data_IF_939274347920
#
_entry.id   IF_939274347920
#
_cell.length_a   1.000
_cell.length_b   1.000
_cell.length_c   1.000
_cell.angle_alpha   90.00
_cell.angle_beta   90.00
_cell.angle_gamma   90.00
#
_symmetry.space_group_name_H-M   'P 1'
#
loop_
_entity.id
_entity.type
_entity.pdbx_description
1 polymer ?
#
# COMPACT_ATOMS: atom_id res chain seq x y z
N UNK A 1 29.08 -42.74 -52.73
CA UNK A 1 29.89 -43.47 -53.67
C UNK A 1 29.38 -44.06 -54.32
N UNK A 2 29.65 -44.39 -55.68
CA UNK A 2 28.84 -45.39 -56.96
C UNK A 2 27.58 -44.78 -57.11
N UNK A 3 27.04 -44.70 -59.02
CA UNK A 3 28.09 -45.02 -60.25
C UNK A 3 27.63 -44.58 -61.37
N UNK A 4 27.44 -43.99 -61.89
CA UNK A 4 26.98 -43.71 -63.37
C UNK A 4 26.74 -45.28 -63.87
N UNK A 5 25.15 -45.22 -64.80
CA UNK A 5 25.03 -45.45 -65.97
C UNK A 5 24.19 -44.92 -66.89
N UNK A 6 24.31 -44.17 -68.31
CA UNK A 6 24.78 -44.98 -69.30
C UNK A 6 23.94 -45.86 -69.92
N UNK A 7 23.30 -45.69 -70.66
CA UNK A 7 21.83 -45.84 -71.78
C UNK A 7 21.99 -45.21 -73.42
N UNK A 8 22.88 -44.95 -74.42
CA UNK A 8 23.33 -45.64 -75.28
C UNK A 8 22.05 -45.87 -76.17
N UNK A 9 22.56 -45.21 -76.90
CA UNK A 9 22.46 -45.39 -79.14
C UNK A 9 21.07 -45.86 -79.42
N UNK A 10 20.62 -45.03 -80.40
CA UNK A 10 20.39 -45.77 -81.83
C UNK A 10 20.48 -44.54 -82.87
N UNK A 11 21.55 -45.02 -83.77
CA UNK A 11 21.95 -44.15 -84.92
C UNK A 11 21.11 -45.14 -86.05
N UNK A 12 20.65 -45.10 -86.92
CA UNK A 12 20.92 -43.92 -88.47
C UNK A 12 20.44 -44.54 -89.79
N UNK A 13 20.58 -43.57 -90.26
CA UNK A 13 20.31 -44.00 -92.26
C UNK A 13 18.84 -43.79 -92.68
N UNK A 14 18.63 -43.08 -94.01
CA UNK A 14 19.94 -42.50 -94.64
C UNK A 14 18.46 -42.45 -95.94
N UNK A 15 18.50 -40.89 -97.13
CA UNK A 15 18.43 -41.28 -98.56
C UNK A 15 16.86 -40.34 -98.64
N UNK A 16 16.87 -39.28 -99.65
CA UNK A 16 18.02 -38.66 -100.12
C UNK A 16 17.56 -37.42 -100.68
N UNK A 17 18.43 -37.58 -102.40
CA UNK A 17 18.08 -36.23 -102.52
C UNK A 17 18.74 -35.10 -102.76
N UNK A 18 20.11 -35.51 -102.71
CA UNK A 18 21.15 -34.19 -103.13
C UNK A 18 22.07 -34.01 -104.30
N UNK A 19 20.72 -34.90 -104.87
CA UNK A 19 21.56 -34.67 -106.39
C UNK A 19 20.63 -34.29 -107.82
N UNK A 20 20.34 -33.23 -107.49
CA UNK A 20 19.86 -32.15 -108.41
C UNK A 20 20.11 -30.90 -108.40
N UNK A 21 21.36 -30.55 -107.66
CA UNK A 21 22.74 -30.48 -109.20
C UNK A 21 22.00 -29.56 -110.05
N UNK A 22 22.02 -28.40 -109.59
CA UNK A 22 23.06 -27.31 -110.30
C UNK A 22 22.63 -26.87 -111.72
N UNK A 23 21.09 -26.82 -112.27
CA UNK A 23 20.92 -26.52 -113.37
C UNK A 23 19.84 -25.21 -113.57
N UNK A 24 19.81 -23.98 -112.72
CA UNK A 24 19.77 -23.28 -112.11
C UNK A 24 19.98 -21.93 -111.71
N UNK A 25 21.75 -22.05 -112.31
CA UNK A 25 22.42 -20.71 -112.36
C UNK A 25 21.57 -19.64 -113.13
N UNK A 26 21.25 -18.60 -112.75
CA UNK A 26 21.11 -17.21 -113.48
C UNK A 26 19.67 -17.33 -113.43
N UNK A 27 19.02 -16.65 -112.44
CA UNK A 27 18.55 -14.92 -111.84
C UNK A 27 18.06 -14.43 -111.08
N UNK A 28 18.69 -13.15 -111.34
CA UNK A 28 18.18 -12.00 -109.95
C UNK A 28 18.24 -12.14 -108.44
N UNK A 29 19.61 -11.26 -108.25
CA UNK A 29 19.47 -10.27 -107.07
C UNK A 29 20.12 -10.14 -106.10
N UNK A 30 21.16 -10.67 -106.21
CA UNK A 30 22.10 -9.40 -104.82
C UNK A 30 21.89 -8.36 -104.36
N UNK A 31 21.21 -8.06 -103.84
CA UNK A 31 21.14 -6.29 -102.87
C UNK A 31 21.53 -6.53 -102.31
N UNK A 32 22.79 -5.17 -102.04
CA UNK A 32 23.65 -5.05 -100.90
C UNK A 32 22.84 -4.63 -99.82
N UNK A 33 23.05 -5.55 -98.87
CA UNK A 33 22.60 -5.23 -97.30
C UNK A 33 23.64 -3.78 -96.64
N UNK A 34 23.12 -2.40 -97.13
CA UNK A 34 23.67 -1.18 -96.60
C UNK A 34 22.91 -0.47 -95.93
N UNK A 35 23.29 0.38 -94.93
CA UNK A 35 22.90 1.08 -93.74
C UNK A 35 21.74 0.77 -92.90
N UNK A 36 22.23 -0.64 -92.11
CA UNK A 36 21.74 -0.52 -90.81
C UNK A 36 22.32 0.59 -89.98
N UNK A 37 21.70 1.76 -89.74
CA UNK A 37 21.97 3.33 -88.63
C UNK A 37 22.01 1.57 -87.46
N UNK A 38 22.85 0.95 -86.62
CA UNK A 38 22.70 0.96 -85.44
C UNK A 38 21.94 2.07 -84.72
N UNK A 39 21.41 2.17 -83.82
CA UNK A 39 20.27 3.19 -83.33
C UNK A 39 21.48 3.78 -82.11
N UNK A 40 21.95 4.84 -82.00
CA UNK A 40 23.04 5.17 -80.90
C UNK A 40 21.90 5.29 -79.74
N UNK A 41 22.33 4.12 -78.91
CA UNK A 41 22.14 3.46 -77.49
C UNK A 41 22.58 4.28 -76.35
N UNK A 42 21.77 5.25 -76.06
CA UNK A 42 22.25 5.81 -74.80
C UNK A 42 22.85 5.21 -73.85
N UNK A 43 23.69 5.54 -73.08
CA UNK A 43 24.98 4.94 -72.21
C UNK A 43 24.27 5.37 -71.03
N UNK A 44 24.36 5.52 -69.87
CA UNK A 44 24.52 5.95 -68.70
C UNK A 44 25.33 5.10 -67.86
N UNK A 45 25.50 6.15 -66.86
CA UNK A 45 26.79 5.85 -65.99
C UNK A 45 25.89 5.18 -64.58
N UNK A 46 25.92 4.39 -63.54
CA UNK A 46 25.54 3.96 -62.85
C UNK A 46 25.81 5.10 -61.37
N UNK A 47 24.61 5.60 -60.57
CA UNK A 47 24.82 6.38 -59.84
C UNK A 47 25.03 6.14 -58.41
N UNK A 48 26.12 6.47 -57.53
CA UNK A 48 26.61 6.59 -56.63
C UNK A 48 25.80 6.39 -55.31
N UNK A 49 24.61 6.20 -55.62
CA UNK A 49 23.62 6.32 -54.41
C UNK A 49 22.59 5.96 -55.31
N UNK A 50 21.42 4.70 -54.20
CA UNK A 50 20.57 3.96 -55.06
C UNK A 50 19.62 4.16 -53.36
N UNK A 51 18.48 4.85 -53.66
CA UNK A 51 17.37 4.81 -52.64
C UNK A 51 17.79 5.61 -51.69
N UNK A 52 18.95 7.32 -51.85
CA UNK A 52 19.50 7.60 -51.24
C UNK A 52 20.68 6.76 -50.37
N UNK A 53 21.33 5.55 -50.20
CA UNK A 53 21.48 5.20 -49.57
C UNK A 53 23.54 4.99 -50.55
N UNK A 54 24.29 4.95 -50.36
CA UNK A 54 25.73 4.04 -50.84
C UNK A 54 26.01 3.13 -50.92
N UNK A 55 26.76 2.33 -52.19
CA UNK A 55 26.95 0.97 -51.93
C UNK A 55 27.13 0.37 -50.42
N UNK A 56 28.45 1.04 -50.02
CA UNK A 56 28.17 0.38 -48.69
C UNK A 56 27.04 0.12 -47.72
N UNK A 57 26.43 1.79 -47.86
CA UNK A 57 25.00 1.24 -46.38
C UNK A 57 23.91 0.32 -47.30
N UNK A 58 24.44 0.23 -48.58
CA UNK A 58 23.47 -0.88 -49.07
C UNK A 58 23.72 -2.09 -48.56
N UNK A 59 25.22 -2.58 -48.25
CA UNK A 59 26.05 -3.67 -48.02
C UNK A 59 25.17 -3.31 -46.11
N UNK A 60 25.61 -2.52 -45.57
CA UNK A 60 25.13 -2.88 -44.13
C UNK A 60 23.93 -2.99 -43.55
N UNK A 61 22.91 -2.61 -44.57
CA UNK A 61 21.69 -3.19 -44.68
C UNK A 61 21.43 -4.65 -45.22
N UNK A 62 22.62 -5.23 -45.71
CA UNK A 62 22.76 -6.83 -46.22
C UNK A 62 21.86 -7.05 -47.44
N UNK A 63 21.63 -5.65 -48.59
CA UNK A 63 20.79 -5.64 -49.54
C UNK A 63 21.58 -5.67 -50.82
N UNK A 64 23.42 -5.74 -50.56
CA UNK A 64 24.09 -5.98 -51.57
C UNK A 64 24.86 -7.03 -52.63
N UNK A 65 23.06 -7.29 -53.14
CA UNK A 65 23.58 -8.93 -53.90
C UNK A 65 22.60 -8.39 -54.79
N UNK A 66 22.13 -9.56 -56.05
CA UNK A 66 21.72 -8.97 -57.27
C UNK A 66 21.78 -7.93 -58.12
N UNK A 67 20.97 -7.06 -58.52
CA UNK A 67 20.87 -6.08 -59.30
C UNK A 67 21.75 -4.57 -58.70
N UNK A 68 21.37 -4.32 -57.45
CA UNK A 68 22.05 -4.05 -56.36
C UNK A 68 24.02 -4.09 -56.47
N UNK A 69 24.39 -5.23 -56.65
CA UNK A 69 25.88 -5.57 -56.25
C UNK A 69 26.28 -5.45 -58.22
N UNK A 70 25.52 -5.46 -59.00
CA UNK A 70 25.51 -5.68 -60.60
C UNK A 70 25.98 -4.08 -60.45
N UNK A 71 25.36 -3.22 -60.07
CA UNK A 71 25.36 -1.40 -60.02
C UNK A 71 26.10 -1.18 -59.84
N UNK A 72 26.66 -1.50 -58.69
CA UNK A 72 27.77 -1.24 -57.36
C UNK A 72 29.03 -1.58 -58.16
N UNK A 73 29.60 -2.72 -58.82
CA UNK A 73 30.42 -3.26 -59.58
C UNK A 73 30.59 -2.32 -60.98
N UNK A 74 29.60 -2.02 -61.70
CA UNK A 74 29.90 -1.00 -62.48
C UNK A 74 30.04 0.15 -62.33
N UNK A 75 29.26 0.65 -61.19
CA UNK A 75 29.75 2.05 -60.60
C UNK A 75 31.41 2.01 -60.16
N UNK A 76 31.85 1.44 -59.48
CA UNK A 76 33.32 0.62 -58.99
C UNK A 76 34.42 0.67 -60.27
N UNK A 77 34.05 0.17 -61.55
CA UNK A 77 34.72 -0.09 -62.40
C UNK A 77 34.78 0.98 -63.27
N UNK A 78 34.08 2.22 -63.04
CA UNK A 78 33.37 3.14 -64.42
C UNK A 78 32.57 2.74 -65.78
N UNK A 79 31.92 1.35 -65.54
CA UNK A 79 31.67 1.51 -66.82
C UNK A 79 29.55 1.45 -66.99
N UNK A 80 29.68 1.52 -68.00
CA UNK A 80 28.62 2.95 -68.99
C UNK A 80 27.24 1.46 -69.08
N UNK A 81 26.09 1.20 -69.12
CA UNK A 81 24.70 0.50 -69.47
C UNK A 81 24.19 0.73 -70.19
N UNK A 82 23.28 0.26 -71.40
CA UNK A 82 22.19 0.78 -72.22
C UNK A 82 21.18 1.37 -71.40
N UNK A 83 20.67 2.59 -71.34
CA UNK A 83 19.63 3.02 -70.68
C UNK A 83 18.46 1.96 -70.19
N UNK A 84 18.05 1.24 -70.96
CA UNK A 84 16.92 0.57 -70.96
C UNK A 84 16.98 -0.64 -69.71
N UNK A 85 18.03 -1.23 -70.00
CA UNK A 85 18.86 -2.04 -68.78
C UNK A 85 19.25 -1.40 -67.84
N UNK A 86 19.72 -0.25 -67.73
CA UNK A 86 19.82 0.67 -66.25
C UNK A 86 18.41 1.02 -65.65
N UNK A 87 17.55 1.37 -66.44
CA UNK A 87 16.13 1.13 -65.49
C UNK A 87 15.75 0.15 -65.03
N UNK A 88 15.68 -1.09 -65.60
CA UNK A 88 15.27 -2.48 -64.74
C UNK A 88 16.05 -2.78 -63.64
N UNK A 89 17.68 -1.96 -64.15
CA UNK A 89 18.32 -2.97 -62.70
C UNK A 89 18.55 -2.05 -61.64
N UNK A 90 18.52 -0.60 -62.17
CA UNK A 90 17.94 0.44 -60.80
C UNK A 90 16.54 -0.06 -60.23
N UNK A 91 15.65 0.40 -61.53
CA UNK A 91 14.33 -0.10 -60.45
C UNK A 91 14.09 -1.55 -59.32
N UNK A 92 14.76 -2.65 -59.90
CA UNK A 92 14.97 -3.79 -58.65
C UNK A 92 15.85 -3.39 -58.09
N UNK A 93 16.78 -2.49 -57.72
CA UNK A 93 17.43 -2.26 -56.60
C UNK A 93 17.38 -1.46 -55.79
N UNK A 94 16.55 -0.51 -55.92
CA UNK A 94 16.01 0.41 -55.13
C UNK A 94 14.59 -0.45 -54.50
N UNK A 95 13.79 -1.43 -55.29
CA UNK A 95 12.85 -1.87 -54.52
C UNK A 95 13.59 -2.81 -53.71
N UNK A 96 14.57 -3.43 -53.68
CA UNK A 96 15.27 -4.57 -52.96
C UNK A 96 16.04 -3.79 -51.24
N UNK A 97 16.08 -2.33 -51.62
CA UNK A 97 16.81 -1.66 -50.55
C UNK A 97 15.49 -1.16 -50.09
N UNK A 98 14.61 -0.62 -50.56
CA UNK A 98 13.10 -0.02 -49.66
C UNK A 98 12.80 -1.34 -48.69
N UNK A 99 12.55 -2.82 -49.30
CA UNK A 99 12.22 -3.98 -48.87
C UNK A 99 13.00 -4.40 -47.93
N UNK A 100 14.49 -4.16 -47.76
CA UNK A 100 15.70 -4.42 -47.06
C UNK A 100 15.04 -3.33 -45.35
N UNK A 101 15.19 -1.87 -45.38
CA UNK A 101 14.67 -0.83 -44.56
C UNK A 101 13.12 -1.19 -44.20
N UNK A 102 12.40 -1.54 -44.56
CA UNK A 102 11.43 -2.19 -44.18
C UNK A 102 11.41 -3.03 -43.12
N UNK A 103 12.43 -4.31 -43.56
CA UNK A 103 12.21 -5.54 -42.67
C UNK A 103 13.40 -5.13 -41.46
N UNK A 104 13.81 -4.47 -41.42
CA UNK A 104 15.28 -3.45 -40.64
C UNK A 104 13.74 -2.88 -39.48
N UNK A 105 13.09 -1.96 -40.09
CA UNK A 105 11.97 -1.29 -39.23
C UNK A 105 11.24 -2.17 -38.35
N UNK A 106 10.71 -2.99 -39.04
CA UNK A 106 9.67 -4.28 -38.52
C UNK A 106 10.61 -4.60 -36.70
N UNK A 107 11.93 -4.72 -37.55
CA UNK A 107 12.54 -5.50 -36.33
C UNK A 107 13.19 -5.06 -34.79
N UNK A 108 13.03 -3.40 -35.48
CA UNK A 108 13.27 -2.69 -34.29
C UNK A 108 12.29 -2.23 -33.96
N UNK A 109 11.07 -2.06 -34.54
CA UNK A 109 9.65 -1.71 -33.49
C UNK A 109 9.65 -2.64 -32.71
N UNK A 110 9.51 -4.44 -33.82
CA UNK A 110 8.84 -5.54 -32.63
C UNK A 110 10.18 -5.54 -31.68
N UNK A 111 11.42 -5.29 -31.51
CA UNK A 111 12.19 -5.25 -30.55
C UNK A 111 11.97 -4.13 -29.05
N UNK A 112 11.53 -2.83 -29.37
CA UNK A 112 10.88 -1.88 -29.20
C UNK A 112 10.05 -2.42 -28.15
N UNK A 113 8.77 -3.05 -28.94
CA UNK A 113 7.66 -3.48 -28.07
C UNK A 113 7.30 -4.48 -27.26
N UNK A 114 8.82 -5.29 -27.07
CA UNK A 114 8.82 -6.32 -26.53
C UNK A 114 9.58 -5.57 -25.03
N UNK A 115 10.76 -4.36 -25.18
CA UNK A 115 11.50 -3.90 -23.96
C UNK A 115 10.12 -3.01 -23.50
N UNK A 116 9.35 -2.35 -24.25
CA UNK A 116 8.01 -1.88 -23.39
C UNK A 116 7.10 -2.63 -22.75
N UNK A 117 6.92 -3.68 -23.75
CA UNK A 117 6.19 -4.81 -22.88
C UNK A 117 6.41 -5.60 -21.34
N UNK A 118 8.29 -5.84 -21.45
CA UNK A 118 8.86 -6.23 -20.18
C UNK A 118 8.77 -5.04 -19.19
N UNK A 119 8.97 -4.21 -19.48
CA UNK A 119 9.00 -2.71 -18.65
C UNK A 119 7.47 -2.68 -17.89
N UNK A 120 6.57 -2.69 -18.59
CA UNK A 120 5.37 -2.53 -18.10
C UNK A 120 4.87 -3.73 -17.11
N UNK A 121 5.30 -4.79 -17.61
CA UNK A 121 4.86 -6.17 -17.03
C UNK A 121 5.54 -6.07 -15.19
N UNK A 122 6.48 -5.63 -15.13
CA UNK A 122 7.54 -5.55 -14.17
C UNK A 122 7.06 -4.29 -13.36
N UNK A 123 6.60 -2.88 -13.90
CA UNK A 123 5.95 -2.25 -13.29
C UNK A 123 4.16 -2.53 -12.38
N UNK A 124 4.11 -3.13 -13.52
CA UNK A 124 2.66 -4.24 -13.02
C UNK A 124 2.96 -5.24 -11.62
N UNK A 125 3.87 -5.83 -11.93
CA UNK A 125 3.91 -6.81 -10.74
C UNK A 125 4.38 -5.79 -9.53
N UNK A 126 5.24 -4.20 -9.52
CA UNK A 126 5.66 -3.65 -8.24
C UNK A 126 4.28 -3.22 -7.68
N UNK A 127 3.46 -2.68 -8.60
CA UNK A 127 2.01 -2.49 -7.94
C UNK A 127 1.48 -2.86 -7.34
N UNK A 128 0.94 -4.29 -7.87
CA UNK A 128 0.52 -5.76 -7.37
C UNK A 128 1.01 -5.53 -5.93
N UNK A 129 2.13 -5.93 -5.67
CA UNK A 129 3.15 -6.57 -4.48
C UNK A 129 3.00 -5.33 -3.68
N UNK A 130 2.92 -4.06 -4.17
CA UNK A 130 2.79 -2.60 -3.49
C UNK A 130 1.53 -2.92 -2.63
N UNK A 131 0.22 -2.93 -3.49
CA UNK A 131 -1.06 -2.77 -2.78
C UNK A 131 -1.02 -4.16 -1.81
N UNK A 132 -0.56 -5.22 -2.07
CA UNK A 132 -0.79 -6.23 -1.27
C UNK A 132 0.02 -6.24 -0.03
N UNK A 133 1.07 -5.61 0.34
CA UNK A 133 1.36 -5.26 1.29
C UNK A 133 0.75 -4.11 2.09
N UNK A 134 0.70 -2.84 1.56
CA UNK A 134 -0.61 -1.92 1.81
C UNK A 134 -2.03 -2.72 2.82
N UNK A 135 -2.42 -3.72 2.15
CA UNK A 135 -3.31 -4.28 2.61
C UNK A 135 -3.16 -4.91 3.48
N UNK A 136 -1.70 -5.69 3.45
CA UNK A 136 -1.48 -6.33 5.19
C UNK A 136 -1.43 -6.03 6.12
N UNK A 137 -0.99 -4.33 5.68
CA UNK A 137 -0.63 -3.50 6.55
C UNK A 137 -1.98 -2.42 6.99
N UNK A 138 -2.74 -2.47 6.64
CA UNK A 138 -4.24 -2.18 6.96
C UNK A 138 -4.99 -3.42 7.91
N UNK A 139 -4.64 -4.14 7.34
CA UNK A 139 -5.22 -5.52 8.47
C UNK A 139 -4.67 -5.18 9.70
N UNK A 140 -3.49 -5.58 10.09
CA UNK A 140 -2.83 -5.68 10.86
C UNK A 140 -2.92 -4.56 12.10
N UNK A 141 -3.35 -2.89 11.42
CA UNK A 141 -3.87 -2.06 11.84
C UNK A 141 -4.56 -2.61 12.45
N UNK A 142 -6.19 -2.92 12.00
CA UNK A 142 -7.26 -3.45 12.29
C UNK A 142 -6.94 -4.09 13.60
N UNK A 143 -6.74 -5.38 13.36
CA UNK A 143 -6.45 -6.26 14.12
C UNK A 143 -6.30 -5.55 15.86
N UNK A 144 -4.42 -5.09 15.39
CA UNK A 144 -4.12 -4.21 16.68
C UNK A 144 -5.21 -3.14 17.25
N UNK A 145 -5.89 -2.08 16.50
CA UNK A 145 -7.00 -1.92 17.02
C UNK A 145 -7.93 -2.32 17.69
N UNK A 146 -8.92 -3.68 17.19
CA UNK A 146 -9.48 -4.64 17.26
C UNK A 146 -9.18 -4.87 18.92
N UNK A 147 -7.69 -5.60 19.50
CA UNK A 147 -6.82 -5.55 20.52
C UNK A 147 -7.21 -4.87 21.27
N UNK A 148 -6.84 -3.62 20.75
CA UNK A 148 -6.98 -2.36 21.89
C UNK A 148 -8.31 -2.16 22.85
N UNK A 149 -9.10 -2.38 21.32
CA UNK A 149 -10.77 -1.93 22.00
C UNK A 149 -11.16 -2.89 22.62
N UNK A 150 -10.90 -3.98 22.72
CA UNK A 150 -11.31 -5.18 23.51
C UNK A 150 -10.80 -5.15 24.90
N UNK A 151 -9.54 -4.80 25.14
CA UNK A 151 -8.59 -4.72 26.40
C UNK A 151 -9.49 -3.59 26.93
N UNK A 152 -9.49 -2.28 26.15
CA UNK A 152 -10.31 -0.99 26.97
C UNK A 152 -11.76 -1.24 27.58
N UNK A 153 -12.66 -1.63 26.85
CA UNK A 153 -13.65 -2.59 27.37
C UNK A 153 -13.49 -3.95 28.09
N UNK A 154 -12.82 -4.55 28.86
CA UNK A 154 -12.64 -5.34 29.79
C UNK A 154 -12.02 -4.58 30.64
N UNK A 155 -11.24 -3.68 30.52
CA UNK A 155 -10.73 -2.68 31.74
C UNK A 155 -11.70 -2.07 32.13
N UNK A 156 -12.66 -1.85 31.17
CA UNK A 156 -13.76 -0.75 31.84
C UNK A 156 -14.75 -1.51 32.10
N UNK A 157 -15.31 -2.55 32.14
CA UNK A 157 -15.99 -3.20 32.72
C UNK A 157 -15.43 -3.99 34.24
N UNK A 158 -14.15 -4.16 34.44
CA UNK A 158 -13.95 -3.98 35.65
C UNK A 158 -14.19 -2.94 36.33
N UNK A 159 -13.37 -2.09 36.26
CA UNK A 159 -13.67 -0.90 36.88
C UNK A 159 -15.43 -0.67 36.83
N UNK A 160 -16.41 -0.95 36.37
CA UNK A 160 -17.51 -0.97 36.85
C UNK A 160 -17.83 -1.71 37.74
N UNK A 161 -17.16 -3.39 37.60
CA UNK A 161 -17.86 -4.41 38.42
C UNK A 161 -17.12 -3.88 39.69
N UNK A 162 -15.50 -3.44 40.18
CA UNK A 162 -15.41 -2.73 41.03
C UNK A 162 -16.48 -1.87 41.64
N UNK A 163 -16.41 -1.01 41.11
CA UNK A 163 -17.42 0.30 41.42
C UNK A 163 -18.44 -0.30 41.66
N UNK A 164 -19.14 -0.91 41.35
CA UNK A 164 -20.73 -1.89 42.19
C UNK A 164 -20.19 -2.56 43.19
N UNK A 165 -19.48 -3.70 43.06
CA UNK A 165 -19.31 -3.91 44.56
C UNK A 165 -18.38 -3.25 45.54
N UNK A 166 -18.11 -2.20 45.54
CA UNK A 166 -17.64 -1.17 46.49
C UNK A 166 -19.02 -0.42 46.83
N UNK A 167 -20.07 -0.12 46.19
CA UNK A 167 -21.16 0.84 46.30
C UNK A 167 -21.76 -0.86 47.23
N UNK A 168 -22.27 -1.91 46.50
CA UNK A 168 -22.75 -2.78 47.82
C UNK A 168 -22.45 -2.98 48.75
N UNK A 169 -20.45 -2.73 49.26
CA UNK A 169 -19.86 -3.06 50.66
C UNK A 169 -20.39 -1.77 51.73
N UNK A 170 -20.59 -0.36 50.57
CA UNK A 170 -20.84 0.79 51.55
C UNK A 170 -22.28 0.64 51.79
N UNK A 171 -23.30 -0.02 51.12
CA UNK A 171 -24.71 -0.17 51.83
C UNK A 171 -24.76 -1.51 52.77
N UNK A 172 -23.93 -2.08 52.56
CA UNK A 172 -23.82 -3.09 53.89
C UNK A 172 -23.27 -3.14 54.75
N UNK A 173 -22.38 -1.85 55.03
CA UNK A 173 -21.94 -0.96 56.43
C UNK A 173 -22.54 -1.36 57.07
N UNK A 174 -21.83 -1.56 58.67
CA UNK A 174 -23.22 -1.50 59.65
C UNK A 174 -23.69 -0.22 60.62
N UNK A 175 -22.96 1.07 59.96
CA UNK A 175 -23.02 2.13 60.21
C UNK A 175 -24.19 2.75 59.49
N UNK A 176 -24.44 1.84 58.45
CA UNK A 176 -26.06 2.46 57.97
C UNK A 176 -27.42 2.07 58.62
N UNK A 177 -27.18 0.80 58.91
CA UNK A 177 -28.39 0.54 60.22
C UNK A 177 -28.30 1.15 61.62
N UNK A 178 -27.16 1.61 62.36
CA UNK A 178 -27.44 2.14 63.27
C UNK A 178 -27.99 3.55 62.73
N UNK A 179 -27.90 4.24 61.86
CA UNK A 179 -27.96 5.60 61.50
C UNK A 179 -29.39 5.21 60.19
N UNK A 180 -30.26 4.43 60.46
CA UNK A 180 -31.50 4.28 59.50
C UNK A 180 -32.27 5.62 59.74
N UNK A 181 -32.40 5.89 61.20
CA UNK A 181 -33.58 7.21 61.38
C UNK A 181 -33.09 8.72 61.00
N UNK A 182 -31.70 8.45 60.31
CA UNK A 182 -30.75 9.88 60.81
C UNK A 182 -30.85 10.57 58.73
N UNK A 183 -31.17 11.23 58.49
CA UNK A 183 -31.41 11.60 57.06
C UNK A 183 -30.25 11.83 56.42
N UNK A 184 -29.97 11.35 55.01
CA UNK A 184 -28.86 11.22 54.32
C UNK A 184 -28.68 12.56 53.36
N UNK A 185 -28.32 13.34 53.89
CA UNK A 185 -28.20 14.88 53.19
C UNK A 185 -26.34 14.46 53.24
N UNK A 186 -25.83 15.10 52.05
CA UNK A 186 -24.41 15.74 51.73
C UNK A 186 -23.92 16.09 52.87
N UNK A 187 -22.48 16.00 53.12
CA UNK A 187 -21.78 16.64 54.07
C UNK A 187 -21.43 18.05 53.61
N UNK A 188 -20.78 18.88 54.65
CA UNK A 188 -20.08 20.32 54.23
C UNK A 188 -18.99 20.60 55.32
N UNK A 189 -17.64 20.77 55.17
CA UNK A 189 -16.65 21.09 55.73
C UNK A 189 -16.88 22.98 56.46
N UNK A 190 -17.25 23.54 55.34
CA UNK A 190 -17.57 24.95 56.06
C UNK A 190 -19.37 25.47 54.99
N UNK A 191 -19.47 26.59 55.60
CA UNK A 191 -20.59 26.63 54.92
C UNK A 191 -21.19 26.78 53.62
N UNK A 192 -20.45 27.02 52.69
CA UNK A 192 -20.43 27.37 51.28
C UNK A 192 -20.29 26.26 49.84
N UNK A 193 -19.83 25.35 50.46
CA UNK A 193 -19.49 24.04 49.66
C UNK A 193 -20.30 22.51 50.72
N UNK A 194 -21.38 22.14 50.05
CA UNK A 194 -21.95 20.86 50.07
C UNK A 194 -20.78 20.05 49.20
N UNK A 195 -20.71 18.19 49.99
CA UNK A 195 -19.66 17.62 48.64
C UNK A 195 -20.88 16.62 48.00
N UNK A 196 -20.20 16.39 47.39
CA UNK A 196 -21.29 15.45 46.91
C UNK A 196 -21.82 13.73 47.48
N UNK A 197 -20.89 13.72 48.32
CA UNK A 197 -21.02 12.03 49.29
C UNK A 197 -21.69 12.71 50.67
N UNK A 198 -22.52 11.76 50.80
CA UNK A 198 -23.55 11.96 51.98
C UNK A 198 -23.22 11.12 53.34
N UNK A 199 -23.38 12.23 54.24
CA UNK A 199 -23.59 11.79 55.72
C UNK A 199 -23.27 10.05 55.63
N UNK A 200 -23.82 8.84 55.55
CA UNK A 200 -23.96 7.75 55.65
C UNK A 200 -22.59 6.92 54.67
N UNK A 201 -22.85 7.87 53.25
CA UNK A 201 -21.79 7.20 52.21
C UNK A 201 -20.23 7.70 52.62
N UNK A 202 -20.21 8.67 53.42
CA UNK A 202 -18.81 9.17 54.57
C UNK A 202 -18.62 8.09 55.36
N UNK A 203 -19.49 7.68 56.49
CA UNK A 203 -19.03 6.90 57.48
C UNK A 203 -19.13 5.59 57.26
N UNK A 204 -19.63 5.56 56.04
CA UNK A 204 -19.55 3.90 55.57
C UNK A 204 -17.88 3.48 55.14
N UNK A 205 -17.79 4.64 54.38
CA UNK A 205 -16.25 4.62 53.56
C UNK A 205 -15.11 4.33 54.66
N UNK A 206 -15.88 4.91 55.57
CA UNK A 206 -14.41 4.96 57.07
C UNK A 206 -14.50 3.66 57.52
N UNK A 207 -16.04 2.98 58.08
CA UNK A 207 -15.99 1.63 58.54
C UNK A 207 -15.05 0.77 57.29
N UNK A 208 -15.32 1.08 56.20
CA UNK A 208 -14.82 -0.29 55.24
C UNK A 208 -12.92 -0.13 54.92
N UNK A 209 -12.68 1.53 55.64
CA UNK A 209 -11.44 1.66 55.72
C UNK A 209 -11.07 1.10 56.90
N UNK A 210 -11.58 1.33 58.01
CA UNK A 210 -11.37 1.28 59.63
C UNK A 210 -12.57 0.39 59.60
N UNK A 211 -11.75 -1.14 59.78
CA UNK A 211 -13.15 -1.90 60.67
C UNK A 211 -12.62 -1.33 61.95
N UNK A 212 -13.90 -1.50 62.87
CA UNK A 212 -14.02 -1.14 64.13
C UNK A 212 -15.61 -2.45 64.64
N UNK A 213 -15.50 -2.13 66.39
CA UNK A 213 -16.29 -2.87 67.18
C UNK A 213 -17.47 -2.89 67.32
N UNK A 214 -18.32 -1.08 66.68
CA UNK A 214 -19.27 -0.89 66.64
C UNK A 214 -19.37 0.54 66.83
N UNK A 215 -20.70 1.35 66.75
CA UNK A 215 -20.40 2.50 67.26
C UNK A 215 -21.51 3.19 68.11
N UNK A 216 -21.10 4.13 68.93
CA UNK A 216 -21.82 4.90 69.89
C UNK A 216 -22.39 6.62 69.19
N UNK A 217 -23.42 6.57 68.88
CA UNK A 217 -24.45 7.51 68.22
C UNK A 217 -25.18 8.16 69.00
N UNK A 218 -24.95 9.89 68.97
CA UNK A 218 -25.62 10.49 70.22
C UNK A 218 -26.31 11.79 69.45
N UNK A 219 -27.39 11.48 69.52
CA UNK A 219 -28.63 12.89 68.66
C UNK A 219 -28.74 13.93 69.92
N UNK A 220 -28.26 15.26 69.80
CA UNK A 220 -29.14 16.38 70.75
C UNK A 220 -29.56 17.24 69.86
N UNK A 221 -31.16 17.43 69.35
CA UNK A 221 -31.63 18.43 68.76
C UNK A 221 -30.90 18.15 66.78
N UNK A 222 -30.32 19.26 66.38
CA UNK A 222 -29.56 19.44 65.27
C UNK A 222 -28.22 18.60 65.20
N UNK A 223 -27.29 18.38 66.39
CA UNK A 223 -26.76 17.50 66.39
C UNK A 223 -26.25 16.17 66.67
N UNK A 224 -25.54 15.71 65.81
CA UNK A 224 -25.22 14.36 65.59
C UNK A 224 -23.26 14.41 65.89
N UNK A 225 -23.39 13.08 67.23
CA UNK A 225 -22.16 12.96 67.32
C UNK A 225 -22.19 11.22 66.96
N UNK A 226 -21.24 10.91 66.08
CA UNK A 226 -20.84 9.73 66.18
C UNK A 226 -19.30 9.21 66.60
N UNK A 227 -18.98 8.36 67.20
CA UNK A 227 -17.63 7.42 67.86
C UNK A 227 -17.95 6.26 67.04
N UNK A 228 -16.89 6.06 66.33
CA UNK A 228 -16.08 5.21 65.65
C UNK A 228 -15.32 3.84 67.07
N UNK A 229 -15.92 3.21 67.37
CA UNK A 229 -14.90 2.20 68.55
C UNK A 229 -14.04 1.64 68.17
N UNK A 230 -13.04 1.41 68.56
CA UNK A 230 -12.03 0.46 68.52
C UNK A 230 -11.09 0.40 67.09
N UNK A 231 -11.36 1.19 66.43
CA UNK A 231 -10.87 1.25 64.39
C UNK A 231 -9.74 0.70 64.54
N UNK A 232 -9.61 -0.08 63.60
CA UNK A 232 -7.95 -0.69 63.20
C UNK A 232 -7.29 0.13 62.82
N UNK A 233 -6.28 1.35 63.70
CA UNK A 233 -5.64 1.98 62.55
C UNK A 233 -4.35 2.01 62.66
N UNK A 234 -3.23 2.50 61.43
CA UNK A 234 -2.09 1.61 61.48
C UNK A 234 -1.24 1.73 62.96
N UNK A 235 -1.60 2.73 63.92
CA UNK A 235 -0.96 2.87 65.06
C UNK A 235 -1.41 2.08 66.27
N UNK A 236 -2.62 1.41 66.23
CA UNK A 236 -3.63 0.28 67.31
C UNK A 236 -4.91 0.92 67.08
N UNK A 237 -5.84 0.06 67.78
CA UNK A 237 -6.91 0.35 67.90
C UNK A 237 -7.97 1.56 68.75
N UNK A 238 -7.81 3.03 67.84
CA UNK A 238 -8.27 4.38 68.30
C UNK A 238 -9.42 4.31 67.93
N UNK A 239 -10.05 5.12 68.39
CA UNK A 239 -11.30 5.48 68.29
C UNK A 239 -11.74 6.95 66.93
N UNK A 240 -12.32 6.67 66.37
CA UNK A 240 -12.90 7.68 65.15
C UNK A 240 -14.06 8.57 65.61
N UNK A 241 -14.09 9.95 66.18
CA UNK A 241 -15.16 10.67 66.56
C UNK A 241 -15.50 11.82 65.50
N UNK A 242 -16.80 11.89 65.24
CA UNK A 242 -16.83 12.91 63.74
C UNK A 242 -18.36 13.91 64.88
N UNK A 243 -18.32 15.03 64.84
CA UNK A 243 -19.80 15.69 65.03
C UNK A 243 -19.84 16.47 63.76
N UNK A 244 -21.46 16.25 63.53
CA UNK A 244 -22.06 17.06 62.67
C UNK A 244 -23.27 18.20 63.20
N UNK A 245 -23.89 18.73 62.43
CA UNK A 245 -24.58 19.83 62.67
C UNK A 245 -25.44 19.79 61.15
N UNK A 246 -26.88 19.43 61.74
CA UNK A 246 -27.95 19.34 60.40
C UNK A 246 -28.40 20.93 60.04
N UNK A 247 -28.33 20.95 58.87
CA UNK A 247 -29.01 22.25 58.30
C UNK A 247 -29.88 21.39 57.03
N UNK A 248 -30.81 22.44 56.92
CA UNK A 248 -31.96 22.32 55.80
C UNK A 248 -31.26 20.80 54.76
N UNK A 249 -30.21 21.43 53.60
CA UNK A 249 -29.57 21.18 52.51
C UNK A 249 -28.43 20.09 52.72
N UNK A 250 -27.69 19.84 54.12
CA UNK A 250 -26.65 19.49 54.12
C UNK A 250 -26.22 18.97 55.78
N UNK A 251 -25.28 18.54 56.19
CA UNK A 251 -24.63 18.53 57.51
C UNK A 251 -23.45 19.30 57.52
N UNK A 252 -23.33 20.08 58.65
CA UNK A 252 -22.47 20.68 58.47
C UNK A 252 -21.46 19.98 59.92
N UNK A 253 -19.71 19.50 59.54
CA UNK A 253 -18.79 18.63 60.23
C UNK A 253 -18.08 19.88 60.96
N UNK A 254 -18.62 19.93 62.32
CA UNK A 254 -18.02 20.82 63.49
C UNK A 254 -17.04 20.48 64.07
N UNK A 255 -16.78 19.10 63.97
CA UNK A 255 -15.41 18.18 64.90
C UNK A 255 -15.24 16.71 64.24
N UNK A 256 -13.65 16.51 63.49
CA UNK A 256 -13.46 15.67 63.50
C UNK A 256 -12.21 15.30 64.12
N UNK A 257 -11.87 14.21 64.80
CA UNK A 257 -10.59 13.49 65.80
C UNK A 257 -10.69 12.16 65.53
N UNK A 258 -9.64 11.83 64.77
CA UNK A 258 -8.80 10.34 64.45
C UNK A 258 -7.89 10.38 65.53
N UNK A 259 -7.78 8.95 65.96
CA UNK A 259 -6.96 9.04 67.24
C UNK A 259 -6.79 10.25 68.53
N UNK A 260 -5.57 10.52 68.15
CA UNK A 260 -4.58 11.58 68.69
C UNK A 260 -4.91 13.43 67.76
N UNK A 261 -5.24 13.01 66.80
CA UNK A 261 -5.21 14.25 65.62
C UNK A 261 -6.60 14.88 65.80
N UNK A 262 -6.79 16.01 65.97
CA UNK A 262 -8.04 16.82 66.34
C UNK A 262 -7.92 18.00 64.98
N UNK A 263 -9.06 17.49 64.22
CA UNK A 263 -9.19 19.16 62.98
C UNK A 263 -9.92 19.97 63.88
N UNK A 264 -8.90 20.88 64.02
CA UNK A 264 -8.95 22.11 64.63
C UNK A 264 -9.90 23.58 63.39
N UNK A 265 -9.24 23.39 62.17
CA UNK A 265 -10.29 24.29 61.37
C UNK A 265 -11.35 23.78 60.56
N UNK A 266 -11.54 24.45 59.69
CA UNK A 266 -12.41 24.19 58.37
C UNK A 266 -11.90 23.01 57.47
N UNK A 267 -10.03 23.75 57.18
CA UNK A 267 -9.50 23.51 56.16
C UNK A 267 -8.90 21.92 56.74
N UNK A 268 -8.67 22.28 57.76
CA UNK A 268 -7.81 20.61 58.47
C UNK A 268 -9.37 19.46 58.81
N UNK A 269 -10.31 19.64 58.61
CA UNK A 269 -11.41 18.62 58.17
C UNK A 269 -11.91 18.20 57.14
N UNK A 270 -11.58 19.56 55.96
CA UNK A 270 -11.46 18.67 54.62
C UNK A 270 -10.24 18.29 54.72
N UNK A 271 -9.46 18.32 54.88
CA UNK A 271 -7.96 17.56 54.75
C UNK A 271 -7.81 16.00 55.20
N UNK A 272 -8.32 16.05 56.37
CA UNK A 272 -8.47 14.64 57.07
C UNK A 272 -9.74 13.96 56.62
N UNK A 273 -10.66 14.55 56.56
CA UNK A 273 -11.81 13.57 56.10
C UNK A 273 -11.46 13.02 54.81
N UNK A 274 -10.59 13.87 53.64
CA UNK A 274 -10.42 13.18 52.34
C UNK A 274 -9.16 12.32 52.75
N UNK A 275 -8.26 12.37 53.60
CA UNK A 275 -7.12 11.26 54.08
C UNK A 275 -8.02 10.16 54.62
N UNK A 276 -8.81 10.04 55.05
CA UNK A 276 -9.81 8.94 55.56
C UNK A 276 -10.52 7.99 54.96
N UNK A 277 -10.76 8.87 53.39
CA UNK A 277 -12.27 8.04 52.78
C UNK A 277 -11.03 7.39 51.56
N UNK A 278 -9.91 8.37 51.11
CA UNK A 278 -9.13 8.22 50.20
C UNK A 278 -8.75 6.57 48.95
N UNK A 279 -8.73 5.99 50.10
CA UNK A 279 -8.61 4.28 49.56
C UNK A 279 -10.10 3.87 49.18
N UNK A 280 -10.71 4.36 50.11
CA UNK A 280 -12.44 3.08 50.30
C UNK A 280 -13.83 3.64 49.61
N UNK A 281 -13.55 4.94 49.61
CA UNK A 281 -14.94 5.92 48.73
C UNK A 281 -14.83 5.69 47.11
N UNK A 282 -15.86 5.53 46.79
CA UNK A 282 -15.80 6.42 45.30
C UNK A 282 -15.24 8.20 45.18
N UNK A 283 -13.91 8.25 44.62
CA UNK A 283 -13.61 9.47 44.26
C UNK A 283 -14.52 10.58 43.74
N UNK A 284 -15.13 11.73 44.26
CA UNK A 284 -15.43 12.89 43.69
C UNK A 284 -14.97 13.51 42.78
N UNK A 285 -14.58 12.94 41.31
CA UNK A 285 -14.04 13.42 39.97
C UNK A 285 -12.72 14.61 40.41
N UNK A 286 -11.46 14.23 40.25
CA UNK A 286 -10.49 14.99 40.49
C UNK A 286 -9.15 13.97 40.15
N UNK A 287 -8.89 13.61 38.76
CA UNK A 287 -7.06 13.80 38.76
C UNK A 287 -6.41 12.96 39.62
N UNK A 288 -6.13 11.98 39.68
CA UNK A 288 -5.23 10.87 39.57
C UNK A 288 -5.44 9.46 39.10
#
# INVERSE_FOLDING_TARGET
>A
MFLTAVLLRRRARACGVCALLALLLAAAGCTPISDVVMPWVPQVTPPARVGGLTYAGIDELGALHGPCAYLGDLHTRGLMLPETEFELVLEACTAQVMKAEEEEAERLRAEEERAIAEMMAREWQAVEAAREQEWREAERRRQEAELLRAQLAAAEQKERERREALLQRISQANVQRELAGVPDKPIAHNLSQPLKTTLKTFLSCIELAYPNKGYQIARSGRTLTVIMREAELPRGDLAIESRFVENPEYWRMTYLRVADIEARTDADRFVLSQNLTAESCPQEGGLF
#
